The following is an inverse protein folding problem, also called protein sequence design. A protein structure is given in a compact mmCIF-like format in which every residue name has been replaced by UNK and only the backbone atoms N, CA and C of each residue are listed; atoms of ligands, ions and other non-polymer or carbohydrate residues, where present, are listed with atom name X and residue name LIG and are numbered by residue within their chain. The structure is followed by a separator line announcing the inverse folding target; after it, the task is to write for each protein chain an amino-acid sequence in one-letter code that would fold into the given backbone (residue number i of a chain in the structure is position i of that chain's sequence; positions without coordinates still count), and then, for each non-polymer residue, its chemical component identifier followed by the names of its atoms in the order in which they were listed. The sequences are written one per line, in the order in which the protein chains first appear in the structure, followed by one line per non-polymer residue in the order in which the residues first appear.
data_IF_377452119895
#
_entry.id   IF_377452119895
#
_cell.length_a   1.000
_cell.length_b   1.000
_cell.length_c   1.000
_cell.angle_alpha   90.00
_cell.angle_beta   90.00
_cell.angle_gamma   90.00
#
_symmetry.space_group_name_H-M   'P 1'
#
loop_
_entity.id
_entity.type
_entity.pdbx_description
1 polymer ?
#
# COMPACT_ATOMS: atom_id res chain seq x y z
N UNK A 1 19.12 -33.49 -4.44
CA UNK A 1 17.87 -33.21 -3.47
C UNK A 1 17.56 -31.71 -3.27
N UNK A 2 18.75 -30.66 -3.00
CA UNK A 2 19.09 -29.74 -2.90
C UNK A 2 18.19 -28.64 -4.81
N UNK A 3 18.21 -29.00 -5.98
CA UNK A 3 18.38 -28.39 -7.10
C UNK A 3 16.82 -28.07 -7.42
N UNK A 4 16.20 -29.11 -7.09
CA UNK A 4 14.60 -29.54 -7.32
C UNK A 4 14.19 -28.37 -5.92
N UNK A 5 14.35 -28.55 -5.03
CA UNK A 5 13.86 -27.40 -3.88
C UNK A 5 14.61 -26.20 -4.34
N UNK A 6 15.62 -25.91 -5.03
CA UNK A 6 15.66 -24.52 -5.10
C UNK A 6 14.87 -23.63 -6.46
N UNK A 7 14.50 -24.83 -7.48
CA UNK A 7 13.63 -24.33 -8.55
C UNK A 7 12.82 -23.86 -7.61
N UNK A 8 11.92 -24.92 -6.69
CA UNK A 8 10.60 -24.70 -6.12
C UNK A 8 10.55 -23.82 -5.69
N UNK A 9 11.10 -23.15 -4.78
CA UNK A 9 11.40 -21.67 -3.99
C UNK A 9 11.71 -20.27 -4.63
N UNK A 10 12.47 -20.66 -5.63
CA UNK A 10 12.66 -19.72 -6.78
C UNK A 10 11.49 -18.94 -7.52
N UNK A 11 10.78 -20.41 -8.14
CA UNK A 11 9.35 -19.90 -8.59
C UNK A 11 8.20 -18.86 -7.51
N UNK A 12 8.31 -19.72 -6.27
CA UNK A 12 7.61 -18.61 -5.58
C UNK A 12 8.13 -17.87 -4.71
N UNK A 13 9.20 -17.09 -5.05
CA UNK A 13 9.88 -15.80 -5.23
C UNK A 13 9.16 -15.09 -5.94
N UNK A 14 10.09 -15.57 -7.48
CA UNK A 14 9.38 -14.85 -8.39
C UNK A 14 7.98 -14.80 -8.57
N UNK A 15 7.05 -16.00 -8.44
CA UNK A 15 5.38 -15.77 -8.52
C UNK A 15 5.41 -14.18 -7.32
N UNK A 16 5.90 -14.18 -6.14
CA UNK A 16 5.81 -13.02 -5.18
C UNK A 16 6.17 -11.41 -5.57
N UNK A 17 7.18 -11.61 -6.33
CA UNK A 17 8.10 -10.78 -6.61
C UNK A 17 7.19 -9.64 -7.74
N UNK A 18 6.89 -10.60 -9.14
CA UNK A 18 6.18 -10.29 -10.01
C UNK A 18 4.47 -9.97 -9.55
N UNK A 19 4.30 -10.78 -8.31
CA UNK A 19 2.96 -9.93 -8.29
C UNK A 19 2.29 -8.96 -7.39
N UNK A 20 3.91 -8.54 -6.54
CA UNK A 20 4.49 -6.91 -6.02
C UNK A 20 4.30 -6.12 -6.52
N UNK A 21 5.33 -6.54 -8.15
CA UNK A 21 5.11 -5.26 -8.53
C UNK A 21 3.71 -4.74 -9.62
N UNK A 22 3.50 -6.14 -10.14
CA UNK A 22 1.90 -5.42 -10.69
C UNK A 22 0.88 -4.72 -9.39
N UNK A 23 0.74 -5.41 -8.05
CA UNK A 23 0.26 -4.36 -7.41
C UNK A 23 0.13 -2.77 -6.91
N UNK A 24 1.74 -2.91 -7.51
CA UNK A 24 2.53 -1.28 -7.41
C UNK A 24 2.07 -0.27 -8.81
N UNK A 25 1.81 -0.81 -9.58
CA UNK A 25 1.15 -0.73 -10.87
C UNK A 25 -0.35 -0.30 -10.56
N UNK A 26 -0.86 -1.20 -9.97
CA UNK A 26 -2.79 -1.37 -10.42
C UNK A 26 -2.94 -0.41 -9.19
N UNK A 27 -2.23 -0.22 -7.87
CA UNK A 27 -2.65 0.69 -6.86
C UNK A 27 -2.29 1.91 -6.88
N UNK A 28 -0.79 2.02 -6.93
CA UNK A 28 0.44 3.59 -6.82
C UNK A 28 0.12 3.88 -7.97
N UNK A 29 -0.99 5.13 -8.05
CA UNK A 29 -1.26 6.45 -9.08
C UNK A 29 0.62 6.68 -9.77
N UNK A 30 0.49 6.83 -10.84
CA UNK A 30 1.76 7.22 -11.29
C UNK A 30 3.47 6.73 -10.90
N UNK A 31 2.86 5.39 -10.41
CA UNK A 31 4.09 4.38 -10.37
C UNK A 31 4.91 3.88 -11.33
N UNK A 32 6.23 4.55 -11.22
CA UNK A 32 7.43 3.67 -12.25
C UNK A 32 7.97 2.99 -11.83
N UNK A 33 8.40 2.00 -12.61
CA UNK A 33 9.68 1.31 -12.29
C UNK A 33 10.90 1.63 -12.00
N UNK A 34 11.56 1.46 -10.49
CA UNK A 34 12.86 1.63 -9.97
C UNK A 34 12.22 2.70 -8.85
N UNK A 35 10.97 3.16 -9.23
CA UNK A 35 10.81 4.80 -7.47
C UNK A 35 10.37 3.77 -6.53
N UNK A 36 10.87 2.59 -6.03
CA UNK A 36 10.26 2.22 -4.90
C UNK A 36 10.45 2.89 -3.55
N UNK A 37 11.72 3.48 -3.48
CA UNK A 37 12.34 4.16 -2.28
C UNK A 37 11.89 5.81 -2.33
N UNK A 38 11.74 6.38 -3.59
CA UNK A 38 11.45 7.54 -3.98
C UNK A 38 10.38 7.81 -4.33
N UNK A 39 9.29 7.38 -4.73
CA UNK A 39 8.17 7.96 -5.02
C UNK A 39 7.23 8.68 -3.36
N UNK A 40 7.08 9.81 -3.49
CA UNK A 40 6.66 10.70 -2.17
C UNK A 40 5.45 11.71 -2.73
N UNK A 41 4.46 11.95 -1.84
CA UNK A 41 3.86 12.42 -1.91
C UNK A 41 3.85 13.75 -1.03
N UNK A 42 3.71 15.16 -1.85
CA UNK A 42 3.75 16.37 -1.01
C UNK A 42 2.92 17.68 -0.22
N UNK A 43 1.67 17.40 -1.45
CA UNK A 43 0.81 18.32 -0.91
C UNK A 43 -0.91 16.75 -0.62
N UNK A 44 -1.45 17.74 0.39
CA UNK A 44 -2.87 17.09 0.64
C UNK A 44 -3.33 16.72 -0.20
N UNK A 45 -3.76 17.66 -1.41
CA UNK A 45 -4.79 17.52 -2.71
C UNK A 45 -3.93 16.08 -3.22
N UNK A 46 -3.16 16.25 -3.79
CA UNK A 46 -2.50 14.55 -4.00
C UNK A 46 -2.68 13.86 -3.13
N UNK A 47 -2.46 13.55 -1.97
CA UNK A 47 -2.94 12.40 -1.15
C UNK A 47 -3.99 11.87 -0.94
N UNK A 48 -4.83 12.98 -0.80
CA UNK A 48 -6.54 12.57 -1.13
C UNK A 48 -6.88 11.39 -2.25
N UNK A 49 -6.44 12.31 -3.58
CA UNK A 49 -6.94 11.34 -5.29
C UNK A 49 -5.65 10.19 -5.02
N UNK A 50 -4.59 10.14 -4.50
CA UNK A 50 -4.29 9.14 -4.18
C UNK A 50 -4.65 8.09 -3.94
N UNK A 51 -5.29 8.29 -2.53
CA UNK A 51 -6.19 7.19 -1.75
C UNK A 51 -7.43 6.97 -2.32
N UNK A 52 -8.39 7.89 -3.17
CA UNK A 52 -9.51 7.68 -4.01
C UNK A 52 -9.12 6.70 -5.18
N UNK A 53 -7.73 7.25 -5.72
CA UNK A 53 -7.55 5.77 -6.75
C UNK A 53 -7.07 4.73 -6.42
N UNK A 54 -6.74 4.56 -5.12
CA UNK A 54 -6.48 3.25 -4.44
C UNK A 54 -7.67 2.67 -4.33
N UNK A 55 -9.15 2.88 -3.78
CA UNK A 55 -10.03 2.38 -3.45
C UNK A 55 -10.71 2.51 -4.67
N UNK A 56 -10.72 2.90 -5.73
CA UNK A 56 -11.28 2.95 -7.72
C UNK A 56 -10.34 1.39 -7.72
N UNK A 57 -9.43 1.43 -7.94
CA UNK A 57 -8.77 0.30 -8.07
C UNK A 57 -9.06 -0.94 -7.56
N UNK A 58 -8.93 -0.84 -6.09
CA UNK A 58 -9.64 -2.10 -5.14
C UNK A 58 -10.99 -2.33 -5.77
N UNK A 59 -11.90 -1.92 -5.81
CA UNK A 59 -13.06 -2.12 -6.69
C UNK A 59 -13.17 -2.90 -8.05
N UNK A 60 -12.60 -2.24 -8.65
CA UNK A 60 -12.19 -2.46 -9.95
C UNK A 60 -11.54 -3.57 -10.63
N UNK A 61 -10.72 -4.54 -9.05
CA UNK A 61 -9.50 -5.50 -9.18
C UNK A 61 -9.85 -6.53 -10.78
N UNK A 62 -11.36 -7.11 -10.48
CA UNK A 62 -11.43 -8.29 -11.19
C UNK A 62 -11.83 -8.04 -12.66
N UNK A 63 -11.80 -6.74 -12.99
CA UNK A 63 -12.11 -6.10 -14.54
C UNK A 63 -10.76 -6.11 -15.06
N UNK A 64 -9.87 -5.13 -14.17
CA UNK A 64 -8.95 -4.46 -14.60
C UNK A 64 -7.33 -5.12 -14.75
N UNK A 65 -7.12 -6.09 -14.08
CA UNK A 65 -6.04 -6.84 -13.80
C UNK A 65 -5.96 -7.93 -14.76
N UNK A 66 -4.88 -8.04 -15.21
CA UNK A 66 -4.41 -9.35 -16.11
C UNK A 66 -4.55 -10.81 -14.88
N UNK A 67 -4.18 -10.71 -13.83
CA UNK A 67 -3.90 -11.65 -13.22
C UNK A 67 -5.26 -12.31 -12.49
N UNK A 68 -5.76 -13.22 -11.71
CA UNK A 68 -6.55 -14.25 -11.00
C UNK A 68 -6.59 -13.76 -9.30
N UNK A 69 -7.09 -12.38 -9.38
CA UNK A 69 -7.40 -11.93 -7.97
C UNK A 69 -8.81 -12.15 -7.19
N UNK A 70 -8.89 -12.53 -5.98
CA UNK A 70 -10.45 -12.79 -5.50
C UNK A 70 -10.30 -12.41 -3.85
N UNK A 71 -10.87 -11.28 -3.45
CA UNK A 71 -10.79 -10.38 -2.09
C UNK A 71 -10.85 -11.77 -0.95
N UNK A 72 -10.12 -11.48 -0.23
CA UNK A 72 -10.28 -12.49 1.02
C UNK A 72 -9.99 -11.10 2.67
N UNK A 73 -10.94 -11.43 3.31
CA UNK A 73 -10.77 -11.50 4.64
C UNK A 73 -10.51 -12.27 6.08
N UNK A 74 -9.78 -11.60 7.02
CA UNK A 74 -9.98 -12.93 8.12
C UNK A 74 -11.41 -13.06 8.73
N UNK A 75 -11.61 -14.61 8.96
CA UNK A 75 -13.34 -14.40 9.29
C UNK A 75 -14.20 -13.66 8.62
N UNK A 76 -14.71 -13.92 7.08
CA UNK A 76 -15.11 -12.73 6.45
C UNK A 76 -15.38 -11.26 6.68
N UNK A 77 -14.61 -10.45 7.50
CA UNK A 77 -14.59 -9.42 8.11
C UNK A 77 -14.11 -8.44 6.55
N UNK A 78 -14.15 -7.42 6.58
CA UNK A 78 -14.07 -6.39 5.08
C UNK A 78 -13.16 -6.73 4.68
N UNK A 79 -12.96 -6.95 2.98
CA UNK A 79 -12.02 -7.07 2.08
C UNK A 79 -10.70 -6.15 2.22
N UNK A 80 -10.91 -4.53 2.65
CA UNK A 80 -10.00 -3.42 2.58
C UNK A 80 -10.14 -2.89 3.92
N UNK A 81 -9.26 -2.58 4.74
CA UNK A 81 -9.27 -1.98 5.99
C UNK A 81 -8.26 -0.62 5.38
N UNK A 82 -9.08 0.73 5.26
CA UNK A 82 -8.19 1.60 5.29
C UNK A 82 -7.97 2.35 7.30
N UNK A 83 -6.35 2.50 7.62
CA UNK A 83 -6.09 2.82 8.78
C UNK A 83 -5.56 3.96 9.09
N UNK A 84 -6.14 4.87 9.88
CA UNK A 84 -5.47 6.22 9.69
C UNK A 84 -4.74 6.05 11.51
N UNK A 85 -3.11 6.32 11.82
CA UNK A 85 -2.67 6.52 12.20
C UNK A 85 -2.29 7.83 12.86
N UNK A 86 -2.33 8.37 14.41
CA UNK A 86 -2.11 9.71 14.86
C UNK A 86 -1.85 9.79 15.85
N UNK A 87 -0.85 10.80 16.31
CA UNK A 87 -0.84 10.57 18.00
C UNK A 87 -2.16 11.22 18.75
N UNK A 88 -2.02 10.36 19.73
CA UNK A 88 -3.38 10.63 20.67
C UNK A 88 -3.76 12.30 21.10
N UNK A 89 -2.67 13.05 21.40
CA UNK A 89 -2.70 14.26 21.29
C UNK A 89 -1.53 15.04 20.29
N UNK A 90 -1.86 15.92 19.97
CA UNK A 90 -0.54 16.81 19.13
C UNK A 90 -0.77 18.26 18.79
N UNK A 91 -0.93 18.62 19.70
CA UNK A 91 -1.12 20.53 19.87
C UNK A 91 0.06 21.03 19.50
N UNK A 92 0.80 21.64 18.19
CA UNK A 92 2.13 22.14 17.83
C UNK A 92 1.36 23.36 17.20
N UNK A 93 2.14 24.48 17.77
CA UNK A 93 1.95 26.11 17.31
C UNK A 93 3.56 26.57 17.05
N UNK A 94 3.69 26.46 16.07
CA UNK A 94 5.02 26.59 15.40
C UNK A 94 4.96 28.22 15.54
N UNK A 95 4.34 29.05 16.07
CA UNK A 95 4.42 30.64 15.98
C UNK A 95 4.48 30.81 17.51
N UNK A 96 4.18 30.15 18.24
CA UNK A 96 4.75 30.36 19.57
C UNK A 96 5.49 29.21 19.87
N UNK A 97 6.38 28.53 19.17
CA UNK A 97 7.45 27.57 19.47
C UNK A 97 6.77 26.73 20.75
N UNK A 98 5.69 26.47 20.85
CA UNK A 98 5.31 25.67 22.00
C UNK A 98 4.90 24.47 20.98
N UNK A 99 4.59 23.00 21.34
CA UNK A 99 3.86 21.56 20.94
C UNK A 99 3.80 20.67 22.66
N UNK A 100 2.45 20.08 22.96
CA UNK A 100 2.30 18.99 23.52
C UNK A 100 2.10 18.01 23.20
N UNK A 101 2.44 17.06 22.96
CA UNK A 101 2.19 15.26 22.19
C UNK A 101 2.42 14.38 22.82
N UNK A 102 0.86 13.63 23.26
CA UNK A 102 1.34 12.27 23.62
C UNK A 102 1.29 11.42 22.74
N UNK A 103 2.79 11.10 22.38
CA UNK A 103 2.82 9.77 21.20
C UNK A 103 2.23 8.75 21.37
N UNK A 104 1.20 8.64 22.09
CA UNK A 104 0.14 7.23 21.50
C UNK A 104 -0.49 6.75 20.51
N UNK A 105 -0.44 6.09 19.60
CA UNK A 105 -1.22 5.92 18.74
C UNK A 105 -2.56 5.26 19.07
#
# INVERSE_FOLDING_TARGET
QLILFGLSNQLVVAFKEDNTVAFKHLFLKGYEDGADDTQAIYTRGDLLEHLGFVLEQYLAVPNVSLGHYAYGGPGGGPGLRLCQRFFRRGDIDPENDTFDIDPSV
#
